data_IF_137037241746
#
_entry.id   IF_137037241746
#
_cell.length_a   1.000
_cell.length_b   1.000
_cell.length_c   1.000
_cell.angle_alpha   90.00
_cell.angle_beta   90.00
_cell.angle_gamma   90.00
#
_symmetry.space_group_name_H-M   'P 1'
#
loop_
_entity.id
_entity.type
_entity.pdbx_description
1 polymer ?
#
# COMPACT_ATOMS: atom_id res chain seq x y z
N UNK A 1 -23.18 -11.43 0.20
CA UNK A 1 -22.25 -12.29 0.64
C UNK A 1 -22.17 -12.92 1.79
N UNK A 2 -23.28 -12.93 2.20
CA UNK A 2 -23.57 -14.12 3.49
C UNK A 2 -23.90 -15.44 2.80
N UNK A 3 -24.60 -15.42 1.80
CA UNK A 3 -24.32 -16.71 1.49
C UNK A 3 -23.04 -17.65 1.28
N UNK A 4 -22.40 -17.01 0.60
CA UNK A 4 -21.25 -17.35 0.35
C UNK A 4 -20.29 -17.63 1.35
N UNK A 5 -20.48 -16.68 2.63
CA UNK A 5 -19.58 -16.87 3.39
C UNK A 5 -20.01 -18.20 4.46
N UNK A 6 -21.21 -18.19 4.58
CA UNK A 6 -21.78 -19.43 4.96
C UNK A 6 -21.68 -20.72 4.60
N UNK A 7 -21.55 -20.91 3.17
CA UNK A 7 -21.03 -21.71 2.28
C UNK A 7 -19.38 -22.22 2.64
N UNK A 8 -18.80 -20.89 3.00
CA UNK A 8 -17.23 -21.21 2.76
C UNK A 8 -17.13 -21.92 4.70
N UNK A 9 -17.96 -21.57 5.78
CA UNK A 9 -18.26 -22.30 7.28
C UNK A 9 -17.91 -21.08 7.78
N UNK A 10 -17.84 -19.85 7.55
CA UNK A 10 -17.93 -18.13 8.00
C UNK A 10 -19.17 -17.41 8.41
N UNK A 11 -19.00 -17.69 9.92
CA UNK A 11 -20.13 -17.39 11.20
C UNK A 11 -20.92 -15.60 10.23
N UNK A 12 -19.66 -14.97 9.78
CA UNK A 12 -19.94 -13.29 9.81
C UNK A 12 -21.40 -13.43 8.86
N UNK A 13 -21.98 -12.53 8.92
CA UNK A 13 -22.82 -11.86 7.93
C UNK A 13 -22.69 -11.12 7.22
N UNK A 14 -21.82 -9.78 7.77
CA UNK A 14 -21.81 -8.82 6.58
C UNK A 14 -20.01 -8.55 6.70
N UNK A 15 -20.04 -7.34 5.47
CA UNK A 15 -18.66 -7.66 4.89
C UNK A 15 -17.82 -6.35 6.40
N UNK A 16 -18.59 -5.86 7.44
CA UNK A 16 -18.24 -5.54 8.33
C UNK A 16 -17.96 -5.66 9.84
N UNK A 17 -18.55 -7.27 9.53
CA UNK A 17 -18.43 -7.82 10.84
C UNK A 17 -17.26 -8.93 10.04
N UNK A 18 -16.81 -8.87 9.07
CA UNK A 18 -15.82 -10.20 8.71
C UNK A 18 -14.27 -8.84 8.94
N UNK A 19 -14.95 -7.58 8.55
CA UNK A 19 -13.41 -6.84 8.79
C UNK A 19 -12.98 -6.65 10.36
N UNK A 20 -13.86 -6.53 11.39
CA UNK A 20 -14.10 -6.83 12.67
C UNK A 20 -13.93 -7.82 13.75
N UNK A 21 -13.80 -8.71 12.45
CA UNK A 21 -13.77 -10.32 13.20
C UNK A 21 -12.23 -10.64 13.93
N UNK A 22 -12.54 -11.37 15.09
CA UNK A 22 -11.40 -11.80 15.93
C UNK A 22 -10.30 -12.90 15.30
N UNK A 23 -11.31 -13.73 13.79
CA UNK A 23 -10.55 -14.55 13.58
C UNK A 23 -9.97 -13.99 12.17
N UNK A 24 -8.96 -14.93 11.18
CA UNK A 24 -8.81 -14.77 9.92
C UNK A 24 -9.17 -16.11 9.42
N UNK A 25 -9.54 -15.73 7.92
CA UNK A 25 -10.48 -16.30 7.69
C UNK A 25 -9.70 -17.05 5.89
N UNK A 26 -8.49 -17.75 5.36
CA UNK A 26 -8.14 -17.83 4.79
C UNK A 26 -9.33 -17.65 3.33
N UNK A 27 -10.25 -18.55 3.77
CA UNK A 27 -11.45 -19.03 2.57
C UNK A 27 -11.88 -17.80 2.35
N UNK A 28 -12.03 -16.53 2.91
CA UNK A 28 -12.79 -15.42 2.32
C UNK A 28 -12.00 -14.72 1.39
N UNK A 29 -10.52 -14.61 1.62
CA UNK A 29 -9.85 -13.94 0.11
C UNK A 29 -10.61 -14.28 -0.88
N UNK A 30 -10.60 -15.39 -1.72
CA UNK A 30 -11.39 -15.36 -2.99
C UNK A 30 -12.56 -14.88 -2.94
N UNK A 31 -13.88 -14.77 -1.63
CA UNK A 31 -15.02 -14.58 -1.86
C UNK A 31 -14.80 -12.64 -1.83
N UNK A 32 -13.90 -12.33 -0.80
CA UNK A 32 -14.08 -10.97 -1.04
C UNK A 32 -13.12 -10.12 -2.42
N UNK A 33 -12.17 -10.78 -3.28
CA UNK A 33 -11.60 -10.67 -4.63
C UNK A 33 -12.39 -10.42 -5.19
N UNK A 34 -13.16 -10.94 -5.25
CA UNK A 34 -14.52 -11.48 -6.46
C UNK A 34 -15.79 -10.33 -6.23
N UNK A 35 -15.76 -10.01 -5.07
CA UNK A 35 -16.91 -9.57 -4.67
C UNK A 35 -16.27 -7.86 -4.68
N UNK A 36 -15.10 -7.42 -4.80
CA UNK A 36 -14.24 -6.52 -5.08
C UNK A 36 -14.76 -6.09 -6.87
N UNK A 37 -14.22 -6.90 -7.85
CA UNK A 37 -14.13 -7.36 -8.93
C UNK A 37 -15.10 -7.06 -9.44
N UNK A 38 -16.51 -7.56 -9.17
CA UNK A 38 -17.79 -7.41 -9.65
C UNK A 38 -18.65 -6.58 -8.72
N UNK A 39 -18.36 -5.70 -7.44
CA UNK A 39 -18.74 -4.25 -7.20
C UNK A 39 -20.32 -4.31 -7.22
N UNK A 40 -20.38 -3.81 -8.83
CA UNK A 40 -21.35 -3.39 -9.46
C UNK A 40 -22.69 -4.32 -9.55
N UNK A 41 -22.25 -5.56 -9.83
CA UNK A 41 -23.30 -6.64 -9.88
C UNK A 41 -23.49 -7.00 -8.59
N UNK A 42 -22.37 -6.86 -7.60
CA UNK A 42 -22.75 -8.04 -6.40
C UNK A 42 -23.03 -7.30 -5.26
N UNK A 43 -23.21 -6.04 -4.78
CA UNK A 43 -23.79 -5.05 -4.34
C UNK A 43 -25.07 -4.82 -4.27
N UNK A 44 -25.62 -4.88 -4.02
CA UNK A 44 -27.47 -4.29 -3.84
C UNK A 44 -27.18 -3.18 -3.84
N UNK A 45 -28.28 -2.86 -5.01
CA UNK A 45 -27.91 -1.25 -4.94
C UNK A 45 -28.95 -0.06 -4.39
N UNK A 46 -29.33 -0.65 -3.14
CA UNK A 46 -29.80 0.04 -2.07
C UNK A 46 -28.72 0.40 -0.57
N UNK A 47 -27.69 -0.17 -0.73
CA UNK A 47 -26.30 0.14 -0.53
C UNK A 47 -25.55 0.89 -1.10
N UNK A 48 -24.64 1.24 0.09
CA UNK A 48 -23.61 2.66 0.00
C UNK A 48 -22.32 1.26 -0.59
N UNK A 49 -22.26 1.21 -1.74
CA UNK A 49 -21.02 0.88 -2.61
C UNK A 49 -19.73 1.30 -2.29
N UNK A 50 -19.53 2.45 -1.83
CA UNK A 50 -18.54 3.07 -1.44
C UNK A 50 -17.77 2.77 -0.09
N UNK A 51 -18.63 2.36 0.83
CA UNK A 51 -18.57 1.39 2.05
C UNK A 51 -18.39 0.65 1.82
N UNK A 52 -19.48 -0.61 1.12
CA UNK A 52 -18.95 -1.52 0.25
C UNK A 52 -17.07 -1.89 0.04
N UNK A 53 -17.09 -0.93 -0.89
CA UNK A 53 -15.62 -1.13 -1.49
C UNK A 53 -14.17 -1.09 -0.45
N UNK A 54 -14.64 -0.16 0.22
CA UNK A 54 -13.48 0.12 1.91
C UNK A 54 -14.01 -1.07 2.50
N UNK A 55 -14.79 -1.86 2.80
CA UNK A 55 -14.79 -2.74 3.67
C UNK A 55 -14.16 -3.71 3.12
N UNK A 56 -14.54 -4.32 1.73
CA UNK A 56 -13.86 -5.13 0.79
C UNK A 56 -12.25 -5.15 0.71
N UNK A 57 -11.78 -4.01 0.30
CA UNK A 57 -10.41 -4.02 0.87
C UNK A 57 -9.55 -4.03 1.80
N UNK A 58 -10.43 -3.81 2.89
CA UNK A 58 -9.73 -3.41 4.43
C UNK A 58 -9.73 -5.23 4.82
N UNK A 59 -10.87 -6.02 3.96
CA UNK A 59 -10.62 -7.40 4.32
C UNK A 59 -9.15 -8.52 3.68
N UNK A 60 -8.75 -7.26 2.59
CA UNK A 60 -7.45 -7.95 1.71
C UNK A 60 -6.37 -7.99 2.59
N UNK A 61 -6.29 -7.20 3.69
CA UNK A 61 -4.98 -6.57 4.53
C UNK A 61 -5.10 -7.53 5.57
N UNK A 62 -4.63 -8.99 4.83
CA UNK A 62 -4.43 -10.48 5.87
C UNK A 62 -3.18 -10.85 5.51
N UNK A 63 -2.30 -11.40 6.00
CA UNK A 63 -1.46 -12.43 5.47
C UNK A 63 -2.19 -13.28 4.49
N UNK A 64 -3.22 -14.00 4.54
CA UNK A 64 -3.18 -14.87 3.63
C UNK A 64 -3.73 -14.47 2.17
N UNK A 65 -3.67 -13.07 1.82
CA UNK A 65 -4.00 -12.57 0.73
C UNK A 65 -2.57 -12.32 0.18
N UNK A 66 -1.57 -12.03 1.12
CA UNK A 66 -0.02 -12.11 0.76
C UNK A 66 0.32 -12.70 -0.63
N UNK A 67 1.03 -12.51 -1.56
CA UNK A 67 1.38 -12.69 -2.83
C UNK A 67 0.25 -13.39 -4.20
N UNK A 68 -1.44 -13.47 -3.13
CA UNK A 68 -2.37 -13.91 -4.01
C UNK A 68 -2.42 -13.09 -5.03
N UNK A 69 -2.20 -13.53 -6.81
CA UNK A 69 -1.86 -12.52 -8.09
C UNK A 69 -3.68 -11.88 -7.62
N UNK A 70 -4.26 -12.32 -8.15
CA UNK A 70 -6.09 -12.26 -8.02
C UNK A 70 -6.13 -10.67 -6.88
N UNK A 71 -5.54 -11.02 -6.01
CA UNK A 71 -5.99 -9.88 -4.59
C UNK A 71 -5.16 -8.68 -5.08
N UNK A 72 -3.75 -8.81 -5.52
CA UNK A 72 -2.97 -8.28 -5.71
C UNK A 72 -3.35 -7.23 -7.00
N UNK A 73 -3.90 -7.85 -7.86
CA UNK A 73 -4.86 -7.38 -8.96
C UNK A 73 -5.80 -6.40 -9.06
N UNK A 74 -6.88 -7.10 -8.28
CA UNK A 74 -8.48 -6.00 -8.14
C UNK A 74 -7.72 -4.88 -7.71
N UNK A 75 -6.41 -5.05 -6.33
CA UNK A 75 -6.03 -3.96 -5.83
C UNK A 75 -6.20 -2.99 -6.39
N UNK A 76 -4.51 -2.83 -7.78
CA UNK A 76 -4.47 -2.33 -8.80
C UNK A 76 -5.17 -1.85 -9.55
N UNK A 77 -6.06 -2.56 -10.00
CA UNK A 77 -7.72 -1.96 -10.65
C UNK A 77 -8.30 -0.88 -10.18
N UNK A 78 -8.18 -0.50 -8.27
CA UNK A 78 -8.76 0.10 -7.62
C UNK A 78 -8.37 1.77 -8.25
N UNK A 79 -6.75 1.93 -8.47
CA UNK A 79 -6.33 3.14 -8.81
C UNK A 79 -6.56 2.99 -10.23
N UNK A 80 -7.35 2.60 -10.90
CA UNK A 80 -7.69 2.58 -12.53
C UNK A 80 -8.92 3.08 -12.97
N UNK A 81 -9.66 3.40 -11.68
CA UNK A 81 -11.23 3.49 -11.63
C UNK A 81 -11.47 4.44 -12.20
N UNK A 82 -12.60 4.89 -12.83
CA UNK A 82 -12.80 6.37 -13.35
C UNK A 82 -14.48 6.32 -13.21
N UNK A 83 -15.11 7.73 -12.57
CA UNK A 83 -14.28 8.72 -12.00
C UNK A 83 -13.26 8.14 -10.87
N UNK A 84 -12.41 8.89 -10.91
CA UNK A 84 -11.46 8.72 -9.60
C UNK A 84 -12.00 8.27 -8.36
N UNK A 85 -11.43 7.45 -7.58
CA UNK A 85 -12.07 6.77 -6.24
C UNK A 85 -11.40 7.97 -4.70
N UNK A 86 -12.36 8.06 -4.03
CA UNK A 86 -12.29 8.79 -3.00
C UNK A 86 -11.01 8.39 -2.47
N UNK A 87 -9.86 9.35 -1.64
CA UNK A 87 -9.06 9.38 -0.89
C UNK A 87 -8.59 8.01 0.41
N UNK A 88 -10.59 7.84 0.72
CA UNK A 88 -10.99 6.85 1.88
C UNK A 88 -10.67 5.47 1.13
N UNK A 89 -11.09 5.24 -0.51
CA UNK A 89 -11.20 4.02 -0.34
C UNK A 89 -9.49 3.66 -0.77
N UNK A 90 -8.76 5.01 -1.57
CA UNK A 90 -7.30 4.74 -2.01
C UNK A 90 -6.45 4.34 -0.99
N UNK A 91 -6.77 5.32 0.10
CA UNK A 91 -5.54 4.89 0.82
C UNK A 91 -5.87 3.53 1.57
N UNK A 92 -7.02 2.96 1.84
CA UNK A 92 -7.19 1.13 2.17
C UNK A 92 -6.54 0.46 1.09
N UNK A 93 -6.72 0.70 -0.66
CA UNK A 93 -6.09 -0.03 -1.43
C UNK A 93 -4.53 0.06 -1.50
N UNK A 94 -3.69 1.39 -0.95
CA UNK A 94 -2.12 1.22 -1.10
C UNK A 94 -1.88 0.94 0.00
N UNK A 95 -2.92 0.93 1.51
CA UNK A 95 -2.53 0.18 2.58
C UNK A 95 -2.06 -1.37 2.08
N UNK A 96 -3.30 -1.75 1.75
CA UNK A 96 -3.52 -3.28 1.34
C UNK A 96 -2.08 -3.97 0.64
N UNK A 97 -1.92 -2.82 -0.66
CA UNK A 97 -0.90 -3.39 -1.82
C UNK A 97 0.67 -3.36 -0.49
N UNK A 98 0.65 -2.12 0.42
CA UNK A 98 2.06 -2.46 0.97
C UNK A 98 2.48 -3.44 1.79
N UNK A 99 0.94 -4.44 2.37
CA UNK A 99 0.87 -5.62 2.87
C UNK A 99 0.94 -7.07 2.27
N UNK A 100 0.43 -6.76 1.16
CA UNK A 100 0.15 -8.54 0.01
C UNK A 100 1.36 -8.37 -1.22
N UNK A 101 1.70 -6.96 -1.76
CA UNK A 101 2.73 -7.18 -2.49
C UNK A 101 4.00 -7.99 -2.67
N UNK A 102 4.42 -8.67 -3.36
CA UNK A 102 5.15 -9.50 -3.23
C UNK A 102 6.96 -8.27 -4.28
N UNK A 103 7.94 -9.02 -4.48
CA UNK A 103 9.06 -8.30 -4.86
C UNK A 103 8.88 -8.06 -6.52
N UNK A 104 8.23 -9.33 -6.91
CA UNK A 104 7.82 -8.77 -8.27
C UNK A 104 6.76 -8.12 -8.65
N UNK A 105 6.41 -7.51 -7.75
CA UNK A 105 4.91 -6.28 -7.86
C UNK A 105 5.90 -4.96 -8.21
N UNK A 106 6.78 -5.21 -7.90
CA UNK A 106 7.97 -3.51 -8.10
C UNK A 106 7.30 -3.24 -9.16
N UNK A 107 7.49 -3.69 -10.66
CA UNK A 107 6.92 -2.04 -11.57
C UNK A 107 5.87 -1.53 -11.01
N UNK A 108 4.90 -2.48 -10.93
CA UNK A 108 3.79 -1.55 -10.34
C UNK A 108 3.80 -1.07 -9.59
N UNK A 109 4.08 -0.95 -8.70
CA UNK A 109 4.33 -0.13 -7.28
C UNK A 109 5.32 0.92 -7.56
N UNK A 110 6.17 1.15 -8.27
CA UNK A 110 6.80 2.04 -9.05
C UNK A 110 6.10 2.61 -9.62
N UNK A 111 5.68 2.42 -10.79
CA UNK A 111 4.33 3.27 -11.55
C UNK A 111 3.51 4.32 -11.00
N UNK A 112 2.98 3.59 -9.89
CA UNK A 112 2.06 4.48 -8.70
C UNK A 112 2.57 5.42 -8.20
N UNK A 113 3.81 4.94 -7.64
CA UNK A 113 4.79 6.21 -7.35
C UNK A 113 4.85 7.36 -8.06
N UNK A 114 5.41 6.80 -9.27
CA UNK A 114 5.60 7.72 -10.22
C UNK A 114 4.38 8.95 -10.61
N UNK A 115 3.07 8.03 -10.51
CA UNK A 115 1.96 8.57 -11.15
C UNK A 115 1.87 10.59 -10.25
N UNK A 116 1.11 10.97 -10.82
CA UNK A 116 1.16 12.06 -10.47
C UNK A 116 -0.55 12.20 -9.50
N UNK A 117 -0.97 11.37 -9.65
CA UNK A 117 -2.20 11.08 -8.54
C UNK A 117 -1.41 10.99 -7.29
N UNK A 118 -1.91 11.69 -6.38
CA UNK A 118 -1.65 11.62 -5.05
C UNK A 118 -2.66 10.95 -4.30
N UNK A 119 -2.30 10.11 -2.93
CA UNK A 119 -3.11 9.35 -2.18
C UNK A 119 -2.40 9.09 -0.85
N UNK A 120 -3.35 8.94 0.17
CA UNK A 120 -2.58 9.04 1.54
C UNK A 120 -1.62 8.02 2.10
N UNK A 121 -2.00 7.16 1.38
CA UNK A 121 -0.67 5.51 1.65
C UNK A 121 0.23 5.60 0.54
N UNK A 122 0.75 6.95 0.16
CA UNK A 122 1.65 6.54 -1.34
C UNK A 122 2.88 6.58 -0.73
N UNK A 123 3.17 7.17 0.65
CA UNK A 123 4.69 7.34 1.43
C UNK A 123 4.91 5.64 2.25
N UNK A 124 4.00 4.79 2.17
CA UNK A 124 3.54 3.48 2.30
C UNK A 124 4.51 2.62 1.46
N UNK A 125 4.27 3.05 -0.05
CA UNK A 125 4.89 2.57 -1.08
C UNK A 125 6.27 2.83 -0.97
N UNK A 126 6.29 4.36 -0.92
CA UNK A 126 7.81 4.43 -0.71
C UNK A 126 8.90 3.48 0.25
N UNK A 127 7.98 3.49 1.39
CA UNK A 127 8.98 2.87 2.29
C UNK A 127 9.05 1.22 2.21
N UNK A 128 7.77 0.70 1.34
CA UNK A 128 7.76 -0.71 0.98
C UNK A 128 9.14 -0.77 -0.38
N UNK A 129 9.49 0.08 -1.06
CA UNK A 129 10.54 -0.16 -2.24
C UNK A 129 12.02 -0.03 -1.34
N UNK A 130 12.33 0.33 -0.07
CA UNK A 130 13.04 -0.18 0.76
C UNK A 130 13.61 -1.81 0.50
N UNK A 131 12.48 -2.84 0.41
CA UNK A 131 13.31 -4.00 0.20
C UNK A 131 13.70 -4.38 -1.18
N UNK A 132 13.81 -3.63 -2.01
CA UNK A 132 14.13 -3.97 -3.40
C UNK A 132 15.81 -3.23 -3.46
N UNK A 133 17.01 -3.92 -3.81
CA UNK A 133 18.09 -3.23 -4.08
C UNK A 133 18.41 -3.59 -5.35
N UNK A 134 17.58 -2.47 -6.41
CA UNK A 134 18.02 -2.44 -7.94
C UNK A 134 18.01 -0.70 -7.26
N UNK A 135 19.02 -0.39 -8.69
CA UNK A 135 19.45 1.29 -9.19
C UNK A 135 17.91 1.64 -9.26
N UNK A 136 17.25 1.14 -10.02
CA UNK A 136 16.08 1.68 -10.53
C UNK A 136 15.46 2.15 -9.07
N UNK A 137 15.14 1.38 -7.88
CA UNK A 137 14.31 1.03 -7.08
C UNK A 137 15.10 2.44 -5.79
N UNK A 138 16.62 2.46 -5.79
CA UNK A 138 17.63 3.83 -4.96
C UNK A 138 16.91 5.10 -5.52
N UNK A 139 17.08 4.73 -6.93
CA UNK A 139 16.85 6.27 -7.55
C UNK A 139 15.13 6.84 -7.65
N UNK A 140 14.36 5.84 -7.56
CA UNK A 140 13.05 6.36 -7.05
C UNK A 140 12.79 6.62 -5.26
N UNK A 141 13.83 5.98 -4.40
CA UNK A 141 13.57 6.42 -3.60
C UNK A 141 14.25 7.50 -3.22
N UNK A 142 15.37 7.94 -3.99
CA UNK A 142 15.88 9.46 -3.73
C UNK A 142 14.87 10.45 -4.77
N UNK A 143 14.35 10.01 -5.70
CA UNK A 143 13.61 11.10 -6.49
C UNK A 143 12.25 11.24 -5.25
N UNK A 144 11.86 10.58 -4.24
CA UNK A 144 11.06 11.22 -3.23
C UNK A 144 11.38 11.86 -1.92
N UNK A 145 12.81 12.01 -1.77
CA UNK A 145 13.52 13.13 -0.45
C UNK A 145 12.57 14.24 -0.72
N UNK A 146 12.88 15.39 -2.12
CA UNK A 146 11.99 16.30 -1.94
C UNK A 146 10.56 16.44 -1.54
N UNK A 147 9.78 15.41 -1.36
CA UNK A 147 8.56 15.54 -0.91
C UNK A 147 8.38 15.28 0.67
N UNK A 148 7.67 16.40 1.25
CA UNK A 148 7.52 16.04 3.12
C UNK A 148 6.97 14.86 3.13
N UNK A 149 6.15 14.39 2.72
CA UNK A 149 4.53 12.95 3.00
C UNK A 149 5.90 11.80 2.75
N UNK A 150 6.85 11.70 1.79
CA UNK A 150 7.82 10.83 1.60
C UNK A 150 8.78 10.64 1.83
N UNK A 151 9.16 11.61 2.28
CA UNK A 151 11.24 12.20 2.79
C UNK A 151 11.61 11.08 3.70
N UNK A 152 10.84 10.86 4.80
CA UNK A 152 11.13 9.73 6.21
C UNK A 152 10.76 8.74 5.29
N UNK A 153 9.83 8.04 4.69
CA UNK A 153 10.03 7.07 3.95
C UNK A 153 10.67 6.28 2.77
N UNK A 154 11.25 7.47 2.33
CA UNK A 154 12.44 7.45 1.34
C UNK A 154 13.65 7.41 2.08
N UNK A 155 14.11 7.81 2.94
CA UNK A 155 15.10 8.07 3.86
C UNK A 155 15.07 6.08 4.55
N UNK A 156 14.07 5.67 4.78
CA UNK A 156 14.01 4.48 5.52
C UNK A 156 14.12 3.44 4.59
N UNK A 157 13.80 3.48 3.25
CA UNK A 157 13.85 2.81 2.20
C UNK A 157 15.05 2.65 1.72
N UNK A 158 15.86 4.07 1.62
CA UNK A 158 17.51 3.82 1.38
C UNK A 158 18.26 3.36 2.35
N UNK A 159 17.74 3.56 3.76
CA UNK A 159 18.52 2.38 4.52
C UNK A 159 18.03 1.00 4.47
N UNK A 160 16.94 1.15 4.31
CA UNK A 160 16.91 -0.69 4.13
C UNK A 160 17.39 -1.60 3.07
N UNK A 161 17.16 -0.63 1.28
CA UNK A 161 18.67 -1.09 0.67
C UNK A 161 19.96 -1.21 1.13
N UNK A 162 20.53 -0.87 1.83
CA UNK A 162 21.74 -0.32 2.31
C UNK A 162 22.29 0.49 0.97
N UNK A 163 21.48 1.30 0.30
CA UNK A 163 22.35 2.25 -0.52
C UNK A 163 23.49 3.34 -0.10
N UNK A 164 24.41 2.47 -1.32
CA UNK A 164 25.68 3.52 -1.62
C UNK A 164 25.24 4.76 -2.27
N UNK A 165 26.19 6.01 -2.12
CA UNK A 165 26.17 7.09 -2.91
C UNK A 165 25.22 7.67 -3.38
N UNK A 166 24.21 8.01 -1.92
CA UNK A 166 22.97 8.35 -1.63
C UNK A 166 23.35 9.45 -0.39
N UNK A 167 24.59 9.88 0.29
CA UNK A 167 24.74 10.16 1.39
C UNK A 167 24.81 12.02 1.36
N UNK A 168 25.06 12.42 -0.07
CA UNK A 168 25.09 13.82 -0.52
C UNK A 168 23.46 14.22 -0.65
N UNK A 169 22.84 13.16 -1.37
CA UNK A 169 21.33 13.58 -1.69
C UNK A 169 20.31 13.75 -0.11
N UNK A 170 20.68 12.68 0.85
CA UNK A 170 20.17 12.80 2.39
C UNK A 170 20.95 14.08 3.17
N UNK A 171 22.44 14.26 2.91
CA UNK A 171 23.23 15.57 3.95
C UNK A 171 22.39 16.99 3.23
N UNK A 172 21.32 17.24 2.24
CA UNK A 172 20.96 18.07 2.14
C UNK A 172 19.57 18.75 2.96
N UNK A 173 19.04 17.46 3.89
CA UNK A 173 17.80 17.82 4.81
C UNK A 173 18.38 17.58 6.51
N UNK A 174 19.63 18.23 6.69
CA UNK A 174 20.45 18.34 7.80
C UNK A 174 20.16 19.31 8.49
N UNK A 175 20.17 20.26 7.75
CA UNK A 175 19.49 21.92 7.89
C UNK A 175 17.95 22.22 7.59
N UNK A 176 17.40 21.44 7.30
CA UNK A 176 15.89 21.25 6.93
C UNK A 176 15.11 22.05 7.75
N UNK A 177 14.09 22.91 7.82
CA UNK A 177 13.61 23.97 8.40
C UNK A 177 12.70 23.54 9.81
N UNK A 178 12.28 22.00 9.66
CA UNK A 178 11.60 21.18 10.30
C UNK A 178 12.13 20.48 10.84
N UNK A 179 12.55 20.40 12.56
CA UNK A 179 13.08 19.65 13.18
C UNK A 179 13.33 18.43 13.09
N UNK A 180 11.95 17.28 12.66
CA UNK A 180 11.79 15.93 12.16
C UNK A 180 12.93 15.75 11.02
N UNK A 181 12.66 16.54 9.94
CA UNK A 181 13.63 16.18 9.06
C UNK A 181 15.04 16.32 9.09
N UNK A 182 15.98 16.91 10.29
CA UNK A 182 16.92 17.15 10.41
C UNK A 182 17.37 16.03 11.29
N UNK A 183 16.42 15.99 12.06
CA UNK A 183 16.71 14.77 13.12
C UNK A 183 16.48 13.32 12.74
N UNK A 184 15.96 13.43 11.60
CA UNK A 184 16.02 11.78 10.24
C UNK A 184 16.80 11.87 9.34
N UNK A 185 17.27 12.67 8.63
CA UNK A 185 18.61 12.92 7.84
C UNK A 185 20.11 12.26 8.69
N UNK A 186 19.94 12.67 10.09
CA UNK A 186 21.43 12.32 10.84
C UNK A 186 21.03 11.03 11.02
N UNK A 187 20.06 10.22 11.75
CA UNK A 187 19.92 9.25 11.76
C UNK A 187 20.31 8.34 10.42
N UNK A 188 19.55 8.56 9.90
CA UNK A 188 19.57 8.42 8.18
C UNK A 188 20.65 8.15 7.20
N UNK A 189 22.29 9.08 7.44
CA UNK A 189 23.82 9.14 7.38
C UNK A 189 24.25 8.02 8.28
N UNK A 190 24.01 8.19 9.58
CA UNK A 190 24.33 7.26 10.15
C UNK A 190 24.20 5.86 10.23
N UNK A 191 23.55 5.20 9.37
CA UNK A 191 22.89 3.79 8.92
C UNK A 191 23.06 3.71 7.71
N UNK A 192 23.41 4.44 6.33
CA UNK A 192 23.84 4.31 5.52
C UNK A 192 25.39 4.19 5.47
N UNK A 193 25.51 2.87 4.07
CA UNK A 193 26.56 2.88 4.36
C UNK A 193 27.89 3.71 3.93
N UNK A 194 29.22 4.13 4.21
CA UNK A 194 30.45 4.70 3.59
C UNK A 194 30.44 4.59 2.05
N UNK A 195 30.72 5.52 1.33
CA UNK A 195 30.66 5.57 -0.25
C UNK A 195 32.12 5.00 -0.53
#
# INVERSE_FOLDING_TARGET
>A
MKRELDAAGIPEDTVWELVNSPNDYPQAVPIVVDWLQHLDERVPRNEDRRAWRAGLIRNLITKHAKGNRAAVDVLFDQFNIEPPLSNLELEAAGFALAKICERSDFPRIAALIRSERDFPTKSLLVEWIGQIKTEEAKELAVSQLPYPASRIPAMKALVRQRATGVRDAVAKYLDDEHEIFRKEARKTLDKLPED
#
